data_IF_262665301042
#
_entry.id   IF_262665301042
#
_cell.length_a   1.000
_cell.length_b   1.000
_cell.length_c   1.000
_cell.angle_alpha   90.00
_cell.angle_beta   90.00
_cell.angle_gamma   90.00
#
_symmetry.space_group_name_H-M   'P 1'
#
loop_
_entity.id
_entity.type
_entity.pdbx_description
1 polymer ?
#
# COMPACT_ATOMS: atom_id res chain seq x y z
N UNK A 1 -22.83 -21.41 -1.78
CA UNK A 1 -22.55 -21.34 -2.96
C UNK A 1 -22.38 -20.32 -3.21
N UNK A 2 -23.42 -19.52 -3.36
CA UNK A 2 -23.68 -17.85 -3.81
C UNK A 2 -23.02 -16.58 -2.89
N UNK A 3 -22.12 -17.17 -1.89
CA UNK A 3 -21.30 -15.60 -1.21
C UNK A 3 -19.73 -15.77 -1.61
N UNK A 4 -19.81 -17.19 -1.45
CA UNK A 4 -17.70 -16.92 -2.18
C UNK A 4 -17.99 -16.50 -3.45
N UNK A 5 -18.89 -16.20 -4.39
CA UNK A 5 -18.91 -16.03 -5.88
C UNK A 5 -18.40 -14.37 -5.70
N UNK A 6 -19.51 -13.97 -4.95
CA UNK A 6 -19.04 -12.44 -4.56
C UNK A 6 -17.66 -11.88 -4.28
N UNK A 7 -17.14 -12.85 -3.33
CA UNK A 7 -15.92 -12.11 -3.45
C UNK A 7 -14.29 -12.68 -4.58
N UNK A 8 -15.37 -13.45 -5.18
CA UNK A 8 -14.57 -13.72 -6.55
C UNK A 8 -14.79 -12.60 -7.53
N UNK A 9 -15.03 -11.78 -7.26
CA UNK A 9 -15.50 -10.46 -8.10
C UNK A 9 -14.84 -9.29 -7.75
N UNK A 10 -13.92 -9.27 -9.10
CA UNK A 10 -13.02 -7.94 -9.17
C UNK A 10 -13.74 -6.83 -9.01
N UNK A 11 -14.56 -6.63 -9.21
CA UNK A 11 -15.27 -5.10 -9.04
C UNK A 11 -15.93 -5.38 -7.24
N UNK A 12 -16.18 -5.95 -6.57
CA UNK A 12 -16.66 -6.24 -5.33
C UNK A 12 -14.76 -5.83 -4.64
N UNK A 13 -14.12 -6.81 -5.05
CA UNK A 13 -12.81 -6.06 -4.40
C UNK A 13 -12.74 -4.60 -4.64
N UNK A 14 -12.55 -4.49 -5.86
CA UNK A 14 -12.21 -3.28 -5.88
C UNK A 14 -13.17 -1.89 -5.02
N UNK A 15 -14.58 -2.26 -5.11
CA UNK A 15 -15.25 -1.22 -4.04
C UNK A 15 -15.23 -1.62 -2.51
N UNK A 16 -14.66 -2.79 -2.11
CA UNK A 16 -14.53 -2.70 -0.90
C UNK A 16 -13.09 -2.07 -0.60
N UNK A 17 -11.95 -2.00 -1.47
CA UNK A 17 -11.06 -1.16 -1.57
C UNK A 17 -11.38 0.34 -1.22
N UNK A 18 -12.01 0.31 -1.72
CA UNK A 18 -12.14 2.06 -1.77
C UNK A 18 -12.98 2.42 -0.77
N UNK A 19 -14.04 1.82 0.13
CA UNK A 19 -14.82 1.84 0.73
C UNK A 19 -13.89 1.56 2.50
N UNK A 20 -12.85 0.51 2.45
CA UNK A 20 -11.49 0.56 3.44
C UNK A 20 -10.77 1.64 3.10
N UNK A 21 -10.28 2.09 2.10
CA UNK A 21 -9.56 3.63 2.19
C UNK A 21 -10.38 4.69 2.78
N UNK A 22 -11.50 4.90 2.77
CA UNK A 22 -12.87 6.13 2.87
C UNK A 22 -12.54 5.93 4.84
N UNK A 23 -13.01 4.66 5.37
CA UNK A 23 -13.21 4.22 6.58
C UNK A 23 -11.95 4.41 7.28
N UNK A 24 -10.49 4.76 6.96
CA UNK A 24 -9.31 4.77 7.10
C UNK A 24 -9.39 6.59 7.27
N UNK A 25 -9.77 6.96 6.29
CA UNK A 25 -9.68 8.85 6.45
C UNK A 25 -10.92 9.61 7.26
N UNK A 26 -12.04 9.03 7.40
CA UNK A 26 -12.97 9.10 8.61
C UNK A 26 -12.62 8.63 10.09
N UNK A 27 -11.77 7.74 9.99
CA UNK A 27 -11.59 7.26 11.31
C UNK A 27 -10.57 7.89 12.05
N UNK A 28 -9.38 8.68 11.23
CA UNK A 28 -8.31 9.86 11.34
C UNK A 28 -9.16 10.81 11.59
N UNK A 29 -9.89 11.63 10.72
CA UNK A 29 -10.54 12.73 11.04
C UNK A 29 -11.22 12.93 12.12
N UNK A 30 -11.91 11.67 12.71
CA UNK A 30 -13.04 11.58 13.66
C UNK A 30 -11.94 11.43 15.46
N UNK A 31 -11.09 10.97 15.04
CA UNK A 31 -9.95 10.22 15.88
C UNK A 31 -11.21 9.00 16.26
N UNK A 32 -11.51 8.07 16.15
CA UNK A 32 -12.45 6.98 16.36
C UNK A 32 -11.56 5.96 16.27
N UNK A 33 -11.25 5.23 17.10
CA UNK A 33 -10.02 3.76 17.35
C UNK A 33 -11.43 3.15 17.03
N UNK A 34 -12.84 2.95 17.17
CA UNK A 34 -13.13 1.97 16.55
C UNK A 34 -13.28 1.70 15.38
N UNK A 35 -13.38 3.44 14.53
CA UNK A 35 -13.55 2.98 12.87
C UNK A 35 -12.27 2.57 12.32
N UNK A 36 -11.30 2.92 13.10
CA UNK A 36 -9.54 2.85 12.65
C UNK A 36 -9.56 1.16 12.73
N UNK A 37 -10.25 0.30 13.52
CA UNK A 37 -10.11 -1.55 14.06
C UNK A 37 -10.87 -1.74 12.89
N UNK A 38 -12.03 -1.87 12.52
CA UNK A 38 -12.82 -2.43 11.15
C UNK A 38 -11.91 -1.70 10.26
N UNK A 39 -11.09 -0.69 9.84
CA UNK A 39 -10.73 -0.77 8.59
C UNK A 39 -9.35 -1.57 8.38
N UNK A 40 -8.43 -1.67 9.92
CA UNK A 40 -7.52 -2.35 9.03
C UNK A 40 -8.03 -4.18 9.54
N UNK A 41 -8.92 -4.55 10.32
CA UNK A 41 -9.98 -6.23 9.92
C UNK A 41 -9.89 -5.87 8.56
N UNK A 42 -10.58 -5.25 7.98
CA UNK A 42 -11.42 -5.05 6.64
C UNK A 42 -10.06 -5.46 5.66
N UNK A 43 -9.02 -4.15 5.66
CA UNK A 43 -7.57 -4.38 5.10
C UNK A 43 -7.15 -5.58 5.10
N UNK A 44 -7.03 -6.54 6.46
CA UNK A 44 -6.11 -7.48 6.34
C UNK A 44 -6.79 -8.92 5.85
N UNK A 45 -8.49 -8.57 5.57
CA UNK A 45 -9.30 -9.74 5.35
C UNK A 45 -9.08 -9.68 3.31
N UNK A 46 -8.80 -8.00 2.76
CA UNK A 46 -8.55 -8.01 1.43
C UNK A 46 -7.03 -8.28 1.36
N UNK A 47 -6.09 -8.29 1.88
CA UNK A 47 -4.78 -8.31 1.34
C UNK A 47 -4.46 -10.10 2.12
N UNK A 48 -5.71 -10.61 2.58
CA UNK A 48 -5.76 -12.35 2.21
C UNK A 48 -6.29 -12.66 0.80
N UNK A 49 -7.09 -12.00 0.40
CA UNK A 49 -7.57 -12.50 -0.86
C UNK A 49 -6.60 -12.29 -2.12
N UNK A 50 -6.19 -10.84 -2.16
CA UNK A 50 -5.17 -10.58 -3.13
C UNK A 50 -3.89 -11.06 -3.13
N UNK A 51 -3.74 -11.70 -1.94
CA UNK A 51 -2.25 -12.53 -2.09
C UNK A 51 -2.98 -13.91 -2.87
N UNK A 52 -3.67 -14.49 -2.29
CA UNK A 52 -3.82 -16.41 -2.83
C UNK A 52 -4.27 -15.69 -4.49
N UNK A 53 -5.12 -14.71 -4.89
CA UNK A 53 -5.20 -14.11 -6.17
C UNK A 53 -4.27 -13.29 -6.99
N UNK A 54 -3.02 -13.37 -6.21
CA UNK A 54 -1.79 -12.91 -7.04
C UNK A 54 -1.49 -12.85 -7.99
N UNK A 55 -1.23 -14.04 -9.07
CA UNK A 55 -1.48 -14.09 -10.26
C UNK A 55 -2.00 -13.70 -11.39
N UNK A 56 -3.29 -13.26 -10.64
CA UNK A 56 -4.77 -12.87 -11.44
C UNK A 56 -4.85 -11.32 -10.98
N UNK A 57 -4.02 -10.46 -10.30
CA UNK A 57 -4.67 -9.58 -10.02
C UNK A 57 -4.56 -8.55 -11.43
N UNK A 58 -3.98 -8.78 -12.14
CA UNK A 58 -3.92 -7.95 -13.56
C UNK A 58 -5.21 -7.98 -13.96
N UNK A 59 -5.94 -9.61 -13.94
CA UNK A 59 -7.51 -9.32 -14.53
C UNK A 59 -8.29 -8.54 -13.31
N UNK A 60 -8.34 -8.15 -12.18
CA UNK A 60 -8.63 -7.93 -11.34
C UNK A 60 -8.79 -6.74 -11.68
N UNK A 61 -7.59 -5.77 -11.96
CA UNK A 61 -7.85 -4.71 -11.55
C UNK A 61 -7.28 -4.25 -12.67
N UNK A 62 -6.89 -4.49 -14.06
CA UNK A 62 -6.81 -3.69 -15.08
C UNK A 62 -7.67 -4.02 -16.33
N UNK A 63 -9.12 -4.57 -15.96
CA UNK A 63 -10.26 -4.25 -16.62
C UNK A 63 -10.19 -5.26 -18.19
N UNK A 64 -10.74 -5.16 -19.53
CA UNK A 64 -10.45 -5.63 -20.72
C UNK A 64 -9.24 -5.73 -21.26
N UNK A 65 -8.47 -6.89 -20.99
CA UNK A 65 -7.01 -6.49 -21.50
C UNK A 65 -6.83 -7.29 -23.07
N UNK A 66 -7.65 -7.33 -23.53
CA UNK A 66 -7.74 -7.59 -25.24
C UNK A 66 -7.45 -6.28 -25.99
N UNK A 67 -6.95 -5.40 -25.32
CA UNK A 67 -7.03 -4.29 -26.94
C UNK A 67 -5.31 -3.73 -25.81
N UNK A 68 -4.72 -4.26 -24.95
CA UNK A 68 -3.50 -3.32 -24.58
C UNK A 68 -2.60 -4.82 -24.03
N UNK A 69 -1.78 -4.81 -25.06
CA UNK A 69 -0.54 -6.15 -24.91
C UNK A 69 0.39 -5.11 -24.09
N UNK A 70 0.79 -4.93 -23.62
CA UNK A 70 1.78 -4.00 -22.09
C UNK A 70 3.45 -5.33 -23.01
N UNK A 71 4.13 -4.00 -23.75
CA UNK A 71 5.16 -4.78 -23.73
C UNK A 71 6.27 -5.01 -22.95
N UNK A 72 6.78 -5.69 -22.78
CA UNK A 72 7.88 -6.08 -21.54
C UNK A 72 8.63 -5.06 -21.35
N UNK A 73 9.05 -4.30 -22.77
CA UNK A 73 9.71 -2.35 -21.99
C UNK A 73 9.22 -1.85 -21.13
N UNK A 74 7.64 -1.84 -21.30
CA UNK A 74 6.80 -0.84 -20.58
C UNK A 74 7.40 -1.27 -19.20
N UNK A 75 6.59 -2.33 -19.00
CA UNK A 75 6.84 -2.96 -18.06
C UNK A 75 8.48 -2.93 -16.86
N UNK A 76 9.26 -2.96 -18.16
CA UNK A 76 11.03 -2.68 -17.36
C UNK A 76 11.16 -1.45 -16.98
N UNK A 77 10.81 -0.30 -17.93
CA UNK A 77 10.75 0.59 -17.61
C UNK A 77 9.59 1.42 -15.83
N UNK A 78 8.23 0.73 -15.93
CA UNK A 78 7.55 0.89 -14.64
C UNK A 78 8.04 0.34 -13.49
N UNK A 79 8.74 -0.67 -13.69
CA UNK A 79 9.30 -1.27 -12.30
C UNK A 79 10.62 -0.51 -11.96
N UNK A 80 11.57 0.31 -13.26
CA UNK A 80 12.77 0.74 -12.77
C UNK A 80 12.20 2.80 -12.15
N UNK A 81 11.19 2.97 -12.60
CA UNK A 81 10.66 4.49 -12.22
C UNK A 81 9.84 4.10 -10.78
N UNK A 82 9.20 2.89 -10.70
CA UNK A 82 8.59 2.49 -9.12
C UNK A 82 9.81 2.13 -7.83
N UNK A 83 10.57 1.61 -8.71
CA UNK A 83 11.84 1.07 -7.54
C UNK A 83 12.58 2.31 -7.18
N UNK A 84 13.01 3.06 -7.83
CA UNK A 84 13.45 4.57 -8.02
C UNK A 84 12.61 5.66 -6.86
N UNK A 85 11.01 5.51 -7.40
CA UNK A 85 10.46 6.75 -6.61
C UNK A 85 10.04 6.30 -5.18
N UNK A 86 10.28 4.82 -4.85
CA UNK A 86 10.39 3.95 -3.62
C UNK A 86 11.10 4.30 -3.15
N UNK A 87 12.52 4.37 -3.22
CA UNK A 87 14.07 4.73 -2.69
C UNK A 87 13.37 6.13 -2.47
N UNK A 88 13.29 7.25 -3.38
CA UNK A 88 13.39 8.81 -2.79
C UNK A 88 12.61 8.75 -1.53
N UNK A 89 11.50 7.98 -1.86
CA UNK A 89 10.15 7.85 -0.76
C UNK A 89 10.23 7.38 0.67
N UNK A 90 11.18 6.36 0.76
CA UNK A 90 12.17 6.39 1.80
C UNK A 90 13.36 7.17 1.99
N UNK A 91 13.94 7.82 1.72
CA UNK A 91 14.59 8.87 1.96
C UNK A 91 14.28 10.23 2.65
N UNK A 92 13.06 10.67 1.49
CA UNK A 92 12.27 11.71 2.62
C UNK A 92 11.74 11.21 3.63
N UNK A 93 11.21 10.39 3.63
CA UNK A 93 10.05 9.79 4.97
C UNK A 93 11.48 10.02 6.31
N UNK A 94 12.51 9.55 6.00
CA UNK A 94 13.65 9.52 7.12
C UNK A 94 13.84 10.79 7.69
N UNK A 95 14.13 11.67 6.25
CA UNK A 95 14.58 13.23 6.34
C UNK A 95 13.27 13.86 7.13
N UNK A 96 12.02 13.78 7.23
CA UNK A 96 11.09 14.30 7.88
C UNK A 96 10.94 13.87 9.01
N UNK A 97 11.44 12.51 9.31
CA UNK A 97 11.27 11.69 10.60
C UNK A 97 12.64 12.35 11.69
N UNK A 98 13.40 12.50 10.73
CA UNK A 98 14.81 13.57 11.57
C UNK A 98 14.55 14.70 12.32
N UNK A 99 13.30 15.60 10.98
CA UNK A 99 13.46 17.13 11.48
C UNK A 99 12.32 17.01 12.66
N UNK A 100 11.60 16.32 12.53
CA UNK A 100 10.12 16.25 13.82
C UNK A 100 10.85 15.67 14.85
N UNK A 101 11.87 14.67 14.75
CA UNK A 101 12.88 14.22 16.09
C UNK A 101 13.68 15.93 16.90
N UNK A 102 14.52 16.19 15.99
CA UNK A 102 15.15 16.92 16.32
C UNK A 102 14.63 18.54 16.95
N UNK A 103 13.07 18.55 16.71
CA UNK A 103 12.04 20.27 16.99
C UNK A 103 11.78 19.38 18.26
N UNK A 104 12.28 18.25 19.20
CA UNK A 104 11.78 17.68 20.64
C UNK A 104 11.73 18.75 21.40
N UNK A 105 13.05 19.51 21.39
CA UNK A 105 13.09 21.20 22.40
C UNK A 105 11.89 21.45 22.65
N UNK A 106 11.34 22.10 21.18
CA UNK A 106 10.11 23.10 21.43
C UNK A 106 8.87 22.62 21.39
N UNK A 107 8.96 21.39 20.37
CA UNK A 107 7.58 20.76 20.60
C UNK A 107 7.53 19.49 20.31
N UNK A 108 7.70 18.91 21.98
CA UNK A 108 7.92 17.51 22.53
C UNK A 108 6.82 16.75 22.16
N UNK A 109 5.44 17.24 21.43
CA UNK A 109 4.02 16.60 20.92
C UNK A 109 4.84 16.08 19.58
N UNK A 110 5.03 16.70 19.08
CA UNK A 110 5.73 15.94 17.49
C UNK A 110 6.73 14.95 17.40
N UNK A 111 7.40 14.53 18.57
CA UNK A 111 8.49 13.48 18.94
C UNK A 111 7.43 11.75 18.38
N UNK A 112 6.47 11.75 18.92
CA UNK A 112 5.72 10.44 18.57
C UNK A 112 5.66 10.73 17.15
N UNK A 113 5.23 11.27 16.53
CA UNK A 113 5.22 11.50 14.81
C UNK A 113 6.52 10.96 14.32
N UNK A 114 7.29 11.62 14.44
CA UNK A 114 8.67 11.71 14.15
C UNK A 114 9.51 9.78 14.20
N UNK A 115 9.16 9.02 15.31
CA UNK A 115 9.19 8.10 15.48
C UNK A 115 8.76 7.39 14.58
N UNK A 116 7.01 7.33 14.46
CA UNK A 116 6.20 6.83 13.56
C UNK A 116 6.98 7.18 12.11
N UNK A 117 7.31 8.30 11.44
CA UNK A 117 8.00 8.34 10.01
C UNK A 117 9.20 7.07 10.39
N UNK A 118 10.16 6.80 10.98
CA UNK A 118 11.05 5.87 11.20
C UNK A 118 10.61 4.39 10.84
N UNK A 119 9.53 4.44 11.60
CA UNK A 119 8.47 2.84 11.61
C UNK A 119 8.32 2.79 10.28
N UNK A 120 7.50 3.98 9.35
CA UNK A 120 6.97 4.15 8.14
C UNK A 120 7.92 3.62 7.29
N UNK A 121 9.33 4.32 7.47
CA UNK A 121 10.58 3.88 6.60
C UNK A 121 10.72 2.44 6.51
N UNK A 122 10.91 2.39 7.89
CA UNK A 122 11.21 0.96 8.10
C UNK A 122 10.48 -0.40 7.06
N UNK A 123 9.20 0.02 6.96
CA UNK A 123 7.98 -1.12 6.40
C UNK A 123 7.75 -0.37 4.35
N UNK A 124 8.77 0.92 4.17
CA UNK A 124 8.98 1.16 3.45
C UNK A 124 9.90 0.41 2.69
N UNK A 125 11.08 0.30 3.22
CA UNK A 125 12.20 -0.76 3.19
C UNK A 125 12.09 -2.49 2.62
N UNK A 126 10.75 -2.86 3.83
CA UNK A 126 10.22 -3.76 3.55
C UNK A 126 10.03 -4.24 1.83
N UNK A 127 9.31 -3.37 1.99
CA UNK A 127 8.11 -3.28 0.46
C UNK A 127 9.50 -2.92 -0.27
N UNK A 128 10.38 -2.28 -0.65
CA UNK A 128 11.41 -1.90 -1.55
C UNK A 128 12.04 -3.37 -1.84
N UNK A 129 12.35 -3.93 -0.55
CA UNK A 129 13.30 -5.71 -1.05
C UNK A 129 12.02 -6.59 -1.51
N UNK A 130 11.32 -6.23 -1.01
CA UNK A 130 10.12 -7.20 -1.29
C UNK A 130 10.02 -7.04 -2.97
N UNK A 131 9.21 -6.19 -3.44
CA UNK A 131 9.22 -5.48 -4.74
C UNK A 131 10.35 -5.94 -5.49
N UNK A 132 11.54 -5.60 -5.20
CA UNK A 132 13.12 -6.45 -6.09
C UNK A 132 12.98 -7.32 -6.14
N UNK A 133 12.78 -8.12 -5.12
CA UNK A 133 12.91 -9.68 -5.25
C UNK A 133 11.85 -10.01 -5.81
N UNK A 134 10.44 -9.86 -5.96
CA UNK A 134 9.59 -10.07 -6.64
C UNK A 134 9.88 -10.13 -8.78
N UNK A 135 10.73 -8.99 -8.77
CA UNK A 135 10.73 -8.57 -9.84
C UNK A 135 11.88 -8.86 -10.67
N UNK A 136 12.98 -9.40 -9.94
CA UNK A 136 13.89 -10.31 -9.97
C UNK A 136 13.84 -11.95 -10.24
N UNK A 137 12.55 -12.00 -9.89
CA UNK A 137 12.31 -13.78 -9.90
C UNK A 137 11.27 -13.76 -11.13
N UNK A 138 10.95 -13.11 -11.56
CA UNK A 138 9.46 -12.60 -12.78
C UNK A 138 10.65 -12.75 -14.06
N UNK A 139 11.14 -11.83 -14.16
CA UNK A 139 12.14 -11.33 -15.45
C UNK A 139 13.85 -11.62 -15.23
#
# INVERSE_FOLDING_TARGET
>A
MKILSIFESGLFIKILSVFTTGLWIVGLILANIYVIIVAVILLSAIGIVLYIKRDNLEVIFKGDSSVIVEDERTQLINEKASTMTLGILIAVTIYVGIILVALRSSYPQLLKAGYTMFAVAVFCFILYFTSRAYYTRKY
#
